data_IF_555265452249
#
_entry.id   IF_555265452249
#
_cell.length_a   1.000
_cell.length_b   1.000
_cell.length_c   1.000
_cell.angle_alpha   90.00
_cell.angle_beta   90.00
_cell.angle_gamma   90.00
#
_symmetry.space_group_name_H-M   'P 1'
#
loop_
_entity.id
_entity.type
_entity.pdbx_description
1 polymer ?
2 non-polymer ?
3 water ?
#
# COMPACT_ATOMS: atom_id res chain seq x y z
N UNK A 1 8.80 -13.70 11.75
CA UNK A 1 7.42 -13.91 12.26
C UNK A 1 6.35 -13.59 11.23
N UNK A 2 5.10 -13.71 11.65
CA UNK A 2 3.96 -13.44 10.79
C UNK A 2 3.15 -12.25 11.31
N UNK A 3 2.92 -11.28 10.42
CA UNK A 3 2.17 -10.06 10.72
C UNK A 3 0.78 -10.12 10.08
N UNK A 4 -0.25 -10.14 10.93
CA UNK A 4 -1.64 -10.21 10.48
C UNK A 4 -2.07 -8.91 9.78
N UNK A 5 -3.12 -8.99 8.98
CA UNK A 5 -3.60 -7.80 8.28
C UNK A 5 -4.96 -7.30 8.79
N UNK A 6 -5.42 -7.88 9.90
CA UNK A 6 -6.70 -7.49 10.51
C UNK A 6 -6.67 -5.99 10.83
N UNK A 7 -5.47 -5.50 11.14
CA UNK A 7 -5.23 -4.09 11.45
C UNK A 7 -4.08 -3.60 10.56
N UNK A 8 -3.86 -2.29 10.56
CA UNK A 8 -2.79 -1.68 9.79
C UNK A 8 -1.45 -2.20 10.33
N UNK A 9 -0.60 -2.75 9.46
CA UNK A 9 0.71 -3.28 9.88
C UNK A 9 1.70 -2.17 10.22
N UNK A 10 1.61 -1.65 11.44
CA UNK A 10 2.49 -0.57 11.88
C UNK A 10 3.78 -1.08 12.52
N UNK A 11 4.86 -0.35 12.29
CA UNK A 11 6.17 -0.67 12.82
C UNK A 11 6.88 0.62 13.22
N UNK A 12 7.91 0.50 14.05
CA UNK A 12 8.68 1.65 14.48
C UNK A 12 10.06 1.54 13.85
N UNK A 13 10.45 2.56 13.10
CA UNK A 13 11.75 2.57 12.45
C UNK A 13 12.68 3.59 13.11
N UNK A 14 13.98 3.36 12.96
CA UNK A 14 14.99 4.26 13.49
C UNK A 14 15.72 4.83 12.27
N UNK A 15 15.66 6.15 12.11
CA UNK A 15 16.28 6.82 10.97
C UNK A 15 16.73 8.23 11.34
N UNK A 16 17.99 8.54 11.05
CA UNK A 16 18.54 9.85 11.35
C UNK A 16 18.46 10.21 12.81
N UNK A 17 18.63 9.20 13.67
CA UNK A 17 18.57 9.41 15.11
C UNK A 17 17.16 9.65 15.64
N UNK A 18 16.15 9.35 14.82
CA UNK A 18 14.75 9.55 15.21
C UNK A 18 13.95 8.26 15.14
N UNK A 19 12.89 8.21 15.95
CA UNK A 19 11.99 7.06 15.98
C UNK A 19 10.69 7.48 15.32
N UNK A 20 10.36 6.83 14.21
CA UNK A 20 9.14 7.15 13.48
C UNK A 20 8.27 5.93 13.27
N UNK A 21 6.96 6.09 13.48
CA UNK A 21 6.02 4.99 13.26
C UNK A 21 5.61 5.04 11.79
N UNK A 22 5.67 3.89 11.12
CA UNK A 22 5.32 3.82 9.71
C UNK A 22 4.51 2.57 9.35
N UNK A 23 3.90 2.61 8.17
CA UNK A 23 3.06 1.54 7.66
C UNK A 23 3.79 0.63 6.66
N UNK A 24 3.89 -0.67 6.98
CA UNK A 24 4.53 -1.64 6.07
C UNK A 24 3.59 -1.67 4.87
N UNK A 25 4.00 -1.01 3.81
CA UNK A 25 3.15 -0.85 2.64
C UNK A 25 3.61 -1.49 1.33
N UNK A 26 2.96 -2.59 0.95
CA UNK A 26 3.30 -3.29 -0.30
C UNK A 26 2.85 -2.51 -1.54
N UNK A 27 1.92 -1.57 -1.35
CA UNK A 27 1.45 -0.77 -2.46
C UNK A 27 2.33 0.44 -2.68
N UNK A 28 3.32 0.62 -1.81
CA UNK A 28 4.24 1.75 -1.92
C UNK A 28 5.58 1.32 -2.51
N UNK A 29 5.93 1.86 -3.68
CA UNK A 29 7.20 1.52 -4.34
C UNK A 29 8.37 1.93 -3.44
N UNK A 30 8.30 3.15 -2.92
CA UNK A 30 9.33 3.67 -2.03
C UNK A 30 8.80 4.04 -0.65
N UNK A 31 9.72 4.24 0.28
CA UNK A 31 9.40 4.66 1.63
C UNK A 31 9.16 6.17 1.55
N UNK A 32 8.06 6.64 2.12
CA UNK A 32 7.73 8.06 2.11
C UNK A 32 7.47 8.49 3.55
N UNK A 33 8.20 9.51 4.01
CA UNK A 33 8.03 10.01 5.37
C UNK A 33 7.71 11.50 5.40
N UNK A 34 7.05 11.93 6.47
CA UNK A 34 6.69 13.32 6.66
C UNK A 34 7.98 14.13 6.82
N UNK A 35 7.88 15.44 6.66
CA UNK A 35 9.03 16.35 6.76
C UNK A 35 10.00 16.05 7.89
N UNK A 36 11.27 15.95 7.53
CA UNK A 36 12.34 15.68 8.47
C UNK A 36 13.65 16.03 7.79
N UNK A 37 14.69 16.22 8.58
CA UNK A 37 16.00 16.55 8.04
C UNK A 37 16.84 15.28 7.87
N UNK A 38 17.46 15.14 6.70
CA UNK A 38 18.32 14.00 6.38
C UNK A 38 19.59 14.55 5.74
N UNK A 39 20.71 13.82 5.86
CA UNK A 39 22.00 14.24 5.29
C UNK A 39 22.15 13.88 3.81
N UNK A 40 23.19 14.42 3.18
CA UNK A 40 23.45 14.14 1.78
C UNK A 40 22.62 14.96 0.80
N UNK A 41 22.86 14.73 -0.49
CA UNK A 41 22.14 15.44 -1.53
C UNK A 41 20.80 14.78 -1.84
N UNK A 42 19.91 15.53 -2.48
CA UNK A 42 18.59 15.03 -2.84
C UNK A 42 18.14 15.57 -4.19
N UNK A 43 17.10 14.95 -4.74
CA UNK A 43 16.53 15.35 -6.02
C UNK A 43 15.03 15.54 -5.86
N UNK A 44 14.46 16.60 -6.44
CA UNK A 44 13.01 16.80 -6.32
C UNK A 44 12.27 15.74 -7.17
N UNK A 45 11.13 15.28 -6.67
CA UNK A 45 10.35 14.26 -7.36
C UNK A 45 8.86 14.43 -7.04
N UNK A 46 7.99 13.96 -7.93
CA UNK A 46 6.55 14.04 -7.72
C UNK A 46 6.00 12.62 -7.71
N UNK A 47 5.36 12.24 -6.61
CA UNK A 47 4.79 10.90 -6.52
C UNK A 47 3.26 10.97 -6.45
N UNK A 48 2.60 10.03 -7.12
CA UNK A 48 1.15 10.03 -7.14
C UNK A 48 0.45 8.84 -6.53
N UNK A 49 -0.74 9.09 -6.00
CA UNK A 49 -1.54 8.05 -5.39
C UNK A 49 -2.98 8.50 -5.38
N UNK A 50 -3.77 7.94 -4.48
CA UNK A 50 -5.17 8.33 -4.38
C UNK A 50 -5.21 9.78 -3.90
N UNK A 51 -5.92 10.63 -4.65
CA UNK A 51 -6.01 12.03 -4.32
C UNK A 51 -5.09 12.89 -5.17
N UNK A 52 -4.13 12.27 -5.84
CA UNK A 52 -3.22 13.03 -6.67
C UNK A 52 -1.76 12.93 -6.29
N UNK A 53 -0.97 13.90 -6.75
CA UNK A 53 0.47 13.94 -6.50
C UNK A 53 0.90 14.93 -5.42
N UNK A 54 2.06 14.65 -4.82
CA UNK A 54 2.69 15.51 -3.83
C UNK A 54 4.18 15.57 -4.20
N UNK A 55 4.82 16.70 -3.91
CA UNK A 55 6.25 16.85 -4.21
C UNK A 55 7.07 16.40 -3.02
N UNK A 56 8.15 15.67 -3.31
CA UNK A 56 9.04 15.15 -2.27
C UNK A 56 10.52 15.32 -2.63
N UNK A 57 11.38 15.16 -1.63
CA UNK A 57 12.82 15.25 -1.81
C UNK A 57 13.32 13.81 -1.72
N UNK A 58 13.99 13.35 -2.77
CA UNK A 58 14.50 12.00 -2.81
C UNK A 58 15.93 11.86 -2.30
N UNK A 59 16.08 11.09 -1.23
CA UNK A 59 17.38 10.83 -0.63
C UNK A 59 17.74 9.36 -0.85
N UNK A 60 18.95 9.11 -1.32
CA UNK A 60 19.38 7.74 -1.55
C UNK A 60 20.39 7.32 -0.50
N UNK A 61 20.56 6.01 -0.37
CA UNK A 61 21.50 5.41 0.57
C UNK A 61 21.32 5.88 2.01
N UNK A 62 20.11 5.73 2.52
CA UNK A 62 19.78 6.12 3.89
C UNK A 62 19.70 4.86 4.74
N UNK A 63 20.39 4.86 5.87
CA UNK A 63 20.38 3.72 6.78
C UNK A 63 19.14 3.76 7.67
N UNK A 64 18.39 2.66 7.69
CA UNK A 64 17.16 2.55 8.48
C UNK A 64 17.08 1.22 9.22
N UNK A 65 16.76 1.29 10.52
CA UNK A 65 16.62 0.10 11.35
C UNK A 65 15.14 -0.26 11.53
N UNK A 66 14.77 -1.46 11.08
CA UNK A 66 13.39 -1.93 11.20
C UNK A 66 13.37 -3.39 11.62
N UNK A 67 12.49 -3.71 12.57
CA UNK A 67 12.35 -5.08 13.08
C UNK A 67 13.68 -5.71 13.50
N UNK A 68 14.61 -4.87 13.97
CA UNK A 68 15.91 -5.35 14.40
C UNK A 68 16.98 -5.38 13.32
N UNK A 69 16.57 -5.29 12.06
CA UNK A 69 17.48 -5.30 10.92
C UNK A 69 17.99 -3.89 10.60
N UNK A 70 19.17 -3.80 9.99
CA UNK A 70 19.76 -2.52 9.61
C UNK A 70 19.89 -2.47 8.09
N UNK A 71 18.84 -1.98 7.43
CA UNK A 71 18.80 -1.90 5.98
C UNK A 71 19.19 -0.54 5.39
N UNK A 72 19.39 -0.52 4.08
CA UNK A 72 19.75 0.70 3.36
C UNK A 72 18.80 0.87 2.17
N UNK A 73 18.29 2.08 1.99
CA UNK A 73 17.37 2.32 0.89
C UNK A 73 17.06 3.78 0.64
N UNK A 74 16.19 4.02 -0.33
CA UNK A 74 15.78 5.37 -0.70
C UNK A 74 14.65 5.86 0.21
N UNK A 75 14.73 7.12 0.62
CA UNK A 75 13.70 7.71 1.46
C UNK A 75 13.20 8.99 0.80
N UNK A 76 11.89 9.05 0.57
CA UNK A 76 11.25 10.22 -0.03
C UNK A 76 10.63 11.02 1.13
N UNK A 77 11.05 12.28 1.28
CA UNK A 77 10.56 13.14 2.35
C UNK A 77 9.63 14.22 1.81
N UNK A 78 8.42 14.29 2.36
CA UNK A 78 7.45 15.27 1.90
C UNK A 78 6.21 15.31 2.77
N UNK A 79 5.19 16.07 2.35
CA UNK A 79 3.92 16.21 3.08
C UNK A 79 2.96 15.03 2.95
N UNK A 80 3.45 13.82 3.19
CA UNK A 80 2.59 12.65 3.12
C UNK A 80 1.76 12.59 4.40
N UNK A 81 0.46 12.26 4.28
CA UNK A 81 -0.41 12.18 5.46
C UNK A 81 -0.10 11.01 6.40
N UNK A 82 0.55 9.97 5.88
CA UNK A 82 0.90 8.80 6.68
C UNK A 82 2.30 8.32 6.26
N UNK A 83 3.10 7.92 7.25
CA UNK A 83 4.44 7.41 6.98
C UNK A 83 4.30 5.97 6.49
N UNK A 84 4.99 5.63 5.40
CA UNK A 84 4.93 4.29 4.84
C UNK A 84 6.29 3.73 4.47
N UNK A 85 6.49 2.44 4.76
CA UNK A 85 7.71 1.75 4.41
C UNK A 85 7.42 1.03 3.10
N UNK A 86 8.15 1.41 2.06
CA UNK A 86 7.92 0.82 0.75
C UNK A 86 8.65 -0.48 0.47
N UNK A 87 8.37 -1.04 -0.71
CA UNK A 87 8.98 -2.28 -1.16
C UNK A 87 10.50 -2.14 -1.22
N UNK A 88 10.96 -0.93 -1.55
CA UNK A 88 12.40 -0.64 -1.62
C UNK A 88 13.15 -1.12 -0.38
N UNK A 89 12.53 -0.95 0.79
CA UNK A 89 13.13 -1.34 2.05
C UNK A 89 12.68 -2.71 2.56
N UNK A 90 11.42 -3.06 2.32
CA UNK A 90 10.90 -4.35 2.78
C UNK A 90 11.62 -5.55 2.19
N UNK A 91 12.03 -5.45 0.93
CA UNK A 91 12.75 -6.54 0.26
C UNK A 91 14.06 -6.84 1.01
N UNK A 92 14.72 -5.78 1.47
CA UNK A 92 16.00 -5.88 2.18
C UNK A 92 15.94 -6.67 3.48
N UNK A 93 14.79 -6.66 4.15
CA UNK A 93 14.65 -7.40 5.40
C UNK A 93 13.99 -8.76 5.19
N UNK A 94 13.83 -9.14 3.92
CA UNK A 94 13.24 -10.43 3.58
C UNK A 94 11.75 -10.60 3.77
N UNK A 95 11.02 -9.49 3.71
CA UNK A 95 9.57 -9.52 3.88
C UNK A 95 8.82 -9.88 2.59
N UNK A 96 7.82 -10.75 2.72
CA UNK A 96 7.02 -11.20 1.58
C UNK A 96 5.54 -11.35 1.97
N UNK A 97 4.68 -11.45 0.96
CA UNK A 97 3.25 -11.67 1.16
C UNK A 97 3.02 -13.18 1.06
N UNK A 98 2.16 -13.72 1.92
CA UNK A 98 1.91 -15.16 1.91
C UNK A 98 0.45 -15.49 2.12
N UNK A 99 -0.03 -16.50 1.40
CA UNK A 99 -1.41 -16.97 1.52
C UNK A 99 -1.53 -18.43 1.10
N UNK B 1 0.92 -19.82 -1.50
CA UNK B 1 2.04 -19.25 -2.28
C UNK B 1 2.70 -18.08 -1.55
N UNK B 2 3.85 -17.66 -2.07
CA UNK B 2 4.62 -16.55 -1.52
C UNK B 2 4.95 -15.53 -2.62
N UNK B 3 4.73 -14.26 -2.31
CA UNK B 3 4.98 -13.19 -3.26
C UNK B 3 6.05 -12.23 -2.72
N UNK B 4 7.19 -12.19 -3.41
CA UNK B 4 8.28 -11.30 -3.03
C UNK B 4 7.90 -9.87 -3.41
N UNK B 5 8.66 -8.89 -2.94
CA UNK B 5 8.34 -7.49 -3.20
C UNK B 5 9.31 -6.72 -4.08
N UNK B 6 10.16 -7.44 -4.80
CA UNK B 6 11.13 -6.82 -5.70
C UNK B 6 10.42 -6.03 -6.80
N UNK B 7 9.27 -6.54 -7.22
CA UNK B 7 8.44 -5.90 -8.24
C UNK B 7 7.09 -5.63 -7.59
N UNK B 8 6.26 -4.81 -8.22
CA UNK B 8 4.94 -4.52 -7.68
C UNK B 8 4.14 -5.82 -7.61
N UNK B 9 3.53 -6.11 -6.45
CA UNK B 9 2.73 -7.34 -6.29
C UNK B 9 1.39 -7.27 -7.04
N UNK B 10 1.47 -7.27 -8.36
CA UNK B 10 0.29 -7.21 -9.21
C UNK B 10 -0.25 -8.62 -9.40
N UNK B 11 -1.55 -8.78 -9.17
CA UNK B 11 -2.22 -10.07 -9.32
C UNK B 11 -3.47 -9.94 -10.17
N UNK B 12 -3.94 -11.08 -10.66
CA UNK B 12 -5.14 -11.12 -11.48
C UNK B 12 -6.33 -11.35 -10.58
N UNK B 13 -7.33 -10.47 -10.71
CA UNK B 13 -8.56 -10.59 -9.94
C UNK B 13 -9.69 -10.79 -10.94
N UNK B 14 -10.80 -11.33 -10.46
CA UNK B 14 -11.95 -11.51 -11.32
C UNK B 14 -13.14 -10.89 -10.61
N UNK B 15 -13.81 -9.97 -11.30
CA UNK B 15 -14.97 -9.29 -10.75
C UNK B 15 -15.92 -8.99 -11.91
N UNK B 16 -17.20 -9.32 -11.72
CA UNK B 16 -18.19 -9.11 -12.76
C UNK B 16 -17.95 -10.03 -13.94
N UNK B 17 -17.23 -11.12 -13.70
CA UNK B 17 -16.93 -12.07 -14.75
C UNK B 17 -15.76 -11.67 -15.63
N UNK B 18 -15.07 -10.59 -15.30
CA UNK B 18 -13.93 -10.14 -16.10
C UNK B 18 -12.63 -10.20 -15.30
N UNK B 19 -11.53 -10.47 -16.00
CA UNK B 19 -10.22 -10.51 -15.38
C UNK B 19 -9.61 -9.11 -15.43
N UNK B 20 -8.97 -8.71 -14.33
CA UNK B 20 -8.32 -7.41 -14.21
C UNK B 20 -7.02 -7.56 -13.41
N UNK B 21 -6.14 -6.57 -13.54
CA UNK B 21 -4.89 -6.54 -12.80
C UNK B 21 -5.04 -5.60 -11.61
N UNK B 22 -4.66 -6.07 -10.43
CA UNK B 22 -4.75 -5.26 -9.22
C UNK B 22 -3.49 -5.42 -8.37
N UNK B 23 -3.17 -4.38 -7.61
CA UNK B 23 -2.00 -4.35 -6.74
C UNK B 23 -2.34 -4.69 -5.29
N UNK B 24 -1.68 -5.71 -4.73
CA UNK B 24 -1.88 -6.09 -3.33
C UNK B 24 -1.27 -4.95 -2.53
N UNK B 25 -2.14 -4.24 -1.82
CA UNK B 25 -1.76 -3.04 -1.07
C UNK B 25 -2.04 -3.14 0.42
N UNK B 26 -1.00 -3.43 1.20
CA UNK B 26 -1.15 -3.56 2.64
C UNK B 26 -1.31 -2.20 3.33
N UNK B 27 -1.01 -1.12 2.59
CA UNK B 27 -1.15 0.23 3.12
C UNK B 27 -2.54 0.81 2.86
N UNK B 28 -3.39 0.00 2.25
CA UNK B 28 -4.75 0.41 1.95
C UNK B 28 -5.74 -0.35 2.83
N UNK B 29 -6.58 0.39 3.56
CA UNK B 29 -7.60 -0.25 4.41
C UNK B 29 -8.64 -0.91 3.52
N UNK B 30 -9.00 -0.20 2.44
CA UNK B 30 -10.03 -0.64 1.51
C UNK B 30 -9.55 -0.99 0.12
N UNK B 31 -10.45 -1.62 -0.63
CA UNK B 31 -10.22 -2.03 -2.01
C UNK B 31 -10.83 -0.98 -2.94
N UNK B 32 -9.98 -0.33 -3.73
CA UNK B 32 -10.42 0.72 -4.64
C UNK B 32 -10.11 0.31 -6.07
N UNK B 33 -11.15 0.25 -6.90
CA UNK B 33 -11.01 -0.14 -8.29
C UNK B 33 -11.35 1.00 -9.25
N UNK B 34 -10.75 0.94 -10.44
CA UNK B 34 -10.95 1.91 -11.51
C UNK B 34 -12.42 1.84 -11.94
N UNK B 35 -12.87 2.87 -12.66
CA UNK B 35 -14.26 2.95 -13.12
C UNK B 35 -14.74 1.65 -13.77
N UNK B 36 -15.88 1.16 -13.29
CA UNK B 36 -16.49 -0.06 -13.81
C UNK B 36 -17.94 -0.16 -13.35
N UNK B 37 -18.68 -1.08 -13.95
CA UNK B 37 -20.08 -1.30 -13.62
C UNK B 37 -20.28 -2.46 -12.64
N UNK B 38 -20.98 -2.17 -11.55
CA UNK B 38 -21.28 -3.17 -10.53
C UNK B 38 -22.77 -3.12 -10.21
N UNK B 39 -23.37 -4.27 -9.87
CA UNK B 39 -24.80 -4.38 -9.55
C UNK B 39 -25.28 -3.73 -8.25
N UNK B 40 -26.59 -3.53 -8.16
CA UNK B 40 -27.21 -2.96 -6.98
C UNK B 40 -27.00 -1.48 -6.72
N UNK B 41 -27.30 -1.09 -5.48
CA UNK B 41 -27.16 0.29 -5.05
C UNK B 41 -25.82 0.52 -4.38
N UNK B 42 -25.35 1.76 -4.46
CA UNK B 42 -24.10 2.14 -3.84
C UNK B 42 -24.28 3.30 -2.86
N UNK B 43 -23.41 3.36 -1.86
CA UNK B 43 -23.41 4.40 -0.82
C UNK B 43 -22.16 5.26 -1.03
N UNK B 44 -22.20 6.53 -0.59
CA UNK B 44 -21.03 7.39 -0.77
C UNK B 44 -20.00 7.18 0.34
N UNK B 45 -18.73 7.33 -0.03
CA UNK B 45 -17.63 7.20 0.92
C UNK B 45 -16.51 8.16 0.55
N UNK B 46 -15.91 8.76 1.57
CA UNK B 46 -14.81 9.70 1.41
C UNK B 46 -13.56 9.01 1.95
N UNK B 47 -12.59 8.74 1.08
CA UNK B 47 -11.35 8.10 1.51
C UNK B 47 -10.16 9.03 1.27
N UNK B 48 -9.19 8.95 2.16
CA UNK B 48 -8.00 9.77 2.03
C UNK B 48 -6.91 8.99 1.31
N UNK B 49 -5.98 9.72 0.71
CA UNK B 49 -4.88 9.08 0.01
C UNK B 49 -3.67 9.97 0.19
N UNK B 50 -2.58 9.66 -0.52
CA UNK B 50 -1.38 10.47 -0.38
C UNK B 50 -1.55 11.90 -0.92
N UNK B 51 -2.44 12.06 -1.90
CA UNK B 51 -2.67 13.38 -2.48
C UNK B 51 -3.90 14.12 -1.98
N UNK B 52 -4.66 13.48 -1.10
CA UNK B 52 -5.86 14.10 -0.56
C UNK B 52 -7.05 13.16 -0.59
N UNK B 53 -8.22 13.70 -0.29
CA UNK B 53 -9.45 12.92 -0.28
C UNK B 53 -10.11 12.85 -1.65
N UNK B 54 -10.86 11.78 -1.87
CA UNK B 54 -11.61 11.57 -3.10
C UNK B 54 -12.92 10.90 -2.73
N UNK B 55 -13.93 11.10 -3.56
CA UNK B 55 -15.23 10.49 -3.35
C UNK B 55 -15.28 9.23 -4.19
N UNK B 56 -15.80 8.16 -3.60
CA UNK B 56 -15.90 6.89 -4.30
C UNK B 56 -17.28 6.27 -4.09
N UNK B 57 -17.61 5.29 -4.93
CA UNK B 57 -18.90 4.59 -4.83
C UNK B 57 -18.68 3.30 -4.05
N UNK B 58 -19.44 3.12 -2.98
CA UNK B 58 -19.31 1.92 -2.16
C UNK B 58 -20.34 0.84 -2.47
N UNK B 59 -19.85 -0.33 -2.87
CA UNK B 59 -20.71 -1.46 -3.17
C UNK B 59 -20.36 -2.53 -2.14
N UNK B 60 -21.37 -3.12 -1.50
CA UNK B 60 -21.13 -4.15 -0.49
C UNK B 60 -21.47 -5.55 -0.95
N UNK B 61 -20.88 -6.54 -0.28
CA UNK B 61 -21.08 -7.95 -0.57
C UNK B 61 -20.90 -8.27 -2.05
N UNK B 62 -19.80 -7.78 -2.62
CA UNK B 62 -19.46 -8.00 -4.02
C UNK B 62 -18.52 -9.21 -4.14
N UNK B 63 -18.86 -10.12 -5.04
CA UNK B 63 -18.05 -11.30 -5.29
C UNK B 63 -16.82 -10.88 -6.08
N UNK B 64 -15.65 -11.27 -5.58
CA UNK B 64 -14.40 -10.94 -6.24
C UNK B 64 -13.36 -12.02 -5.94
N UNK B 65 -12.73 -12.51 -6.99
CA UNK B 65 -11.70 -13.53 -6.89
C UNK B 65 -10.34 -12.84 -6.94
N UNK B 66 -9.45 -13.22 -6.04
CA UNK B 66 -8.11 -12.63 -5.96
C UNK B 66 -7.12 -13.77 -5.94
N UNK B 67 -6.29 -13.86 -6.98
CA UNK B 67 -5.29 -14.93 -7.10
C UNK B 67 -6.00 -16.29 -7.08
N UNK B 68 -7.23 -16.32 -7.59
CA UNK B 68 -7.99 -17.55 -7.62
C UNK B 68 -8.80 -17.86 -6.37
N UNK B 69 -8.64 -17.06 -5.31
CA UNK B 69 -9.37 -17.28 -4.06
C UNK B 69 -10.64 -16.44 -4.04
N UNK B 70 -11.74 -17.03 -3.57
CA UNK B 70 -13.01 -16.33 -3.52
C UNK B 70 -13.29 -15.49 -2.28
N UNK B 71 -13.71 -14.26 -2.53
CA UNK B 71 -14.04 -13.33 -1.47
C UNK B 71 -15.36 -12.64 -1.82
N UNK B 72 -16.05 -12.17 -0.79
CA UNK B 72 -17.31 -11.46 -0.95
C UNK B 72 -17.25 -10.31 0.04
N UNK B 73 -17.07 -9.10 -0.47
CA UNK B 73 -16.98 -7.95 0.42
C UNK B 73 -17.17 -6.59 -0.23
N UNK B 74 -16.72 -5.56 0.46
CA UNK B 74 -16.86 -4.19 -0.01
C UNK B 74 -15.84 -3.74 -1.04
N UNK B 75 -16.36 -3.18 -2.13
CA UNK B 75 -15.56 -2.68 -3.25
C UNK B 75 -15.89 -1.20 -3.48
N UNK B 76 -14.86 -0.37 -3.52
CA UNK B 76 -15.01 1.06 -3.75
C UNK B 76 -14.56 1.38 -5.16
N UNK B 77 -15.38 2.12 -5.90
CA UNK B 77 -15.07 2.48 -7.28
C UNK B 77 -14.82 3.99 -7.40
N UNK B 78 -13.65 4.36 -7.91
CA UNK B 78 -13.33 5.77 -8.05
C UNK B 78 -12.01 6.06 -8.74
N UNK B 79 -11.62 7.34 -8.84
CA UNK B 79 -10.38 7.79 -9.48
C UNK B 79 -9.12 7.34 -8.75
N UNK B 80 -8.62 6.16 -9.11
CA UNK B 80 -7.42 5.63 -8.49
C UNK B 80 -6.41 5.36 -9.59
N UNK B 81 -5.11 5.62 -9.33
CA UNK B 81 -4.08 5.38 -10.35
C UNK B 81 -4.02 3.93 -10.83
N UNK B 82 -4.43 3.00 -9.96
CA UNK B 82 -4.44 1.57 -10.27
C UNK B 82 -5.41 0.83 -9.34
N UNK B 83 -5.92 -0.32 -9.77
CA UNK B 83 -6.82 -1.12 -8.93
C UNK B 83 -5.99 -1.56 -7.74
N UNK B 84 -6.48 -1.31 -6.53
CA UNK B 84 -5.76 -1.72 -5.32
C UNK B 84 -6.62 -2.61 -4.44
N UNK B 85 -6.03 -3.72 -4.01
CA UNK B 85 -6.70 -4.66 -3.13
C UNK B 85 -6.24 -4.33 -1.71
N UNK B 86 -7.17 -3.91 -0.87
CA UNK B 86 -6.83 -3.55 0.50
C UNK B 86 -6.95 -4.66 1.52
N UNK B 87 -6.65 -4.33 2.77
CA UNK B 87 -6.71 -5.29 3.86
C UNK B 87 -8.08 -5.95 4.04
N UNK B 88 -9.15 -5.24 3.69
CA UNK B 88 -10.50 -5.80 3.85
C UNK B 88 -10.68 -7.12 3.08
N UNK B 89 -10.06 -7.20 1.90
CA UNK B 89 -10.16 -8.40 1.06
C UNK B 89 -8.99 -9.34 1.24
N UNK B 90 -7.81 -8.80 1.53
CA UNK B 90 -6.65 -9.65 1.74
C UNK B 90 -6.85 -10.52 2.98
N UNK B 91 -7.58 -10.01 3.96
CA UNK B 91 -7.86 -10.77 5.17
C UNK B 91 -8.79 -11.94 4.84
N UNK B 92 -9.69 -11.74 3.87
CA UNK B 92 -10.62 -12.79 3.46
C UNK B 92 -9.94 -14.00 2.80
N UNK B 93 -8.80 -13.77 2.16
CA UNK B 93 -8.08 -14.85 1.51
C UNK B 93 -6.90 -15.35 2.35
N UNK B 94 -6.88 -14.96 3.63
CA UNK B 94 -5.82 -15.39 4.54
C UNK B 94 -4.41 -14.98 4.19
N UNK B 95 -4.25 -13.75 3.71
CA UNK B 95 -2.93 -13.25 3.34
C UNK B 95 -2.31 -12.47 4.50
N UNK B 96 -1.00 -12.60 4.66
CA UNK B 96 -0.28 -11.93 5.73
C UNK B 96 1.11 -11.53 5.24
N UNK B 97 1.81 -10.73 6.04
CA UNK B 97 3.18 -10.32 5.73
C UNK B 97 4.08 -11.21 6.59
N UNK B 98 5.21 -11.64 6.05
CA UNK B 98 6.11 -12.51 6.80
C UNK B 98 7.57 -12.18 6.54
N UNK B 99 8.43 -12.46 7.51
CA UNK B 99 9.85 -12.22 7.36
C UNK B 99 10.67 -13.06 8.34
X LIG C 1 -2.99 3.73 0.63
X LIG C 1 -7.18 4.79 1.92
X LIG C 1 -3.44 8.79 4.42
X LIG C 1 -1.70 4.20 0.17
X LIG C 1 -0.86 4.60 1.42
X LIG C 1 -1.54 5.71 2.23
X LIG C 1 -1.43 7.06 1.82
X LIG C 1 -2.06 8.08 2.55
X LIG C 1 -2.81 7.77 3.70
X LIG C 1 -4.76 8.52 4.92
X LIG C 1 -5.55 10.10 5.40
X LIG C 1 -5.65 11.06 4.13
X LIG C 1 -5.53 12.50 4.19
X LIG C 1 -5.68 13.07 2.76
X LIG C 1 -6.92 9.81 5.93
X LIG C 1 -4.70 10.84 6.52
X LIG C 1 -4.38 10.31 7.81
X LIG C 1 -3.55 11.36 8.58
X LIG C 1 -2.92 6.42 4.12
X LIG C 1 -2.29 5.40 3.38
X LIG C 1 -1.03 3.05 -0.65
X LIG C 1 -0.69 2.00 0.25
X LIG C 1 0.30 3.46 -1.36
X LIG C 1 0.10 4.52 -2.39
X LIG C 1 0.12 4.10 -3.83
X LIG C 1 -1.23 3.58 -4.41
X LIG C 1 -1.64 4.45 -5.62
X LIG C 1 -2.37 3.65 -3.36
X LIG C 1 0.79 6.04 -2.10
X LIG C 1 0.10 6.99 -2.94
X LIG C 1 0.78 6.32 -0.69
X LIG C 1 2.48 5.93 -2.67
X LIG C 1 2.81 6.30 -3.99
X LIG C 1 4.13 6.23 -4.45
X LIG C 1 5.15 5.78 -3.60
X LIG C 1 6.47 5.70 -4.05
X LIG C 1 6.81 5.90 -5.43
X LIG C 1 4.83 5.41 -2.28
X LIG C 1 3.51 5.49 -1.82
X LIG C 1 -4.14 4.32 0.29
X LIG C 1 -4.23 5.31 -0.44
X LIG C 1 -5.18 3.69 0.87
X LIG C 1 -6.52 4.20 0.65
X LIG C 1 -7.41 2.97 0.38
X LIG C 1 -7.53 2.44 1.70
X LIG C 1 -7.83 3.54 2.57
X LIG C 1 -7.21 3.38 3.86
X LIG C 1 -5.91 3.98 3.82
X LIG C 1 -6.21 5.27 3.04
#
# INVERSE_FOLDING_TARGET
>A
PQITLWQRPLVTIKIGGQLKEALLDTGADDTVLEEMSLPGRWKPKMIGGIGGFIKVRQYDQILIEICGHKAIGTVLVGPTPVNVIGRNLMTQIGMTLNF
>B
PQITLWQRPLVTIKIGGQLKEALLDTGADDTVLEEMSLPGRWKPKMIGGIGGFIKVRQYDQILIEICGHKAIGTVLVGPTPVNVIGRNLMTQIGMTLNF
>C hetero
1 KGQ N C O C6 C8 C9 C11 C13 C14 C15 P O3 C18 C19 O2 O1 C16 C17 C12 C10 C7 O8 C20 N1 C21 C22 C30 C29 S O10 O9 C23 C28 C27 C26 O5 C31 C25 C24 C4 O7 O6 C5 C3 O4 C32 O11 C2 C1
#
